data_IF_867193896443
#
_entry.id   IF_867193896443
#
_cell.length_a   1.000
_cell.length_b   1.000
_cell.length_c   1.000
_cell.angle_alpha   90.00
_cell.angle_beta   90.00
_cell.angle_gamma   90.00
#
_symmetry.space_group_name_H-M   'P 1'
#
loop_
_entity.id
_entity.type
_entity.pdbx_description
1 polymer ?
#
# COMPACT_ATOMS: atom_id res chain seq x y z
N UNK A 1 25.07 16.64 -8.17
CA UNK A 1 24.65 15.83 -6.71
C UNK A 1 23.66 16.52 -6.33
N UNK A 2 22.31 15.60 -6.12
CA UNK A 2 20.85 15.58 -5.16
C UNK A 2 21.23 16.07 -3.84
N UNK A 3 20.43 16.43 -3.30
CA UNK A 3 20.68 16.73 -1.57
C UNK A 3 20.98 15.38 -1.14
N UNK A 4 22.05 15.48 -0.04
CA UNK A 4 22.31 14.16 0.70
C UNK A 4 20.84 13.73 1.70
N UNK A 5 21.23 12.90 1.75
CA UNK A 5 20.22 11.71 2.83
C UNK A 5 19.55 12.29 4.02
N UNK A 6 18.49 13.32 3.47
CA UNK A 6 17.96 13.80 5.04
C UNK A 6 17.96 13.41 6.65
N UNK A 7 17.56 12.11 6.05
CA UNK A 7 16.81 11.09 7.16
C UNK A 7 18.14 10.23 7.84
N UNK A 8 19.25 10.29 7.12
CA UNK A 8 20.50 9.25 7.05
C UNK A 8 20.08 8.03 6.44
N UNK A 9 21.33 7.53 6.37
CA UNK A 9 21.48 6.06 5.32
C UNK A 9 20.71 5.10 6.35
N UNK A 10 20.04 5.28 7.84
CA UNK A 10 20.01 3.84 8.31
C UNK A 10 18.67 3.55 8.34
N UNK A 11 18.40 5.25 8.53
CA UNK A 11 16.50 5.61 8.67
C UNK A 11 15.94 5.01 7.56
N UNK A 12 16.58 5.98 6.24
CA UNK A 12 16.03 5.57 4.89
C UNK A 12 16.36 4.45 4.63
N UNK A 13 17.04 3.28 5.11
CA UNK A 13 16.95 1.94 4.61
C UNK A 13 15.86 1.28 5.51
N UNK A 14 15.36 2.03 6.45
CA UNK A 14 14.39 1.11 7.38
C UNK A 14 13.27 1.75 6.76
N UNK A 15 12.80 3.03 6.37
CA UNK A 15 11.82 3.11 5.09
C UNK A 15 11.37 2.40 4.18
N UNK A 16 12.75 2.13 3.40
CA UNK A 16 12.56 1.21 2.26
C UNK A 16 12.32 -0.13 3.02
N UNK A 17 12.40 -0.80 3.69
CA UNK A 17 11.97 -2.53 4.63
C UNK A 17 10.83 -2.06 4.77
N UNK A 18 10.06 -0.83 5.48
CA UNK A 18 8.57 -1.00 5.42
C UNK A 18 7.82 -0.95 4.21
N UNK A 19 8.61 -0.13 3.38
CA UNK A 19 7.71 0.44 1.91
C UNK A 19 7.64 -1.07 1.58
N UNK A 20 8.35 -1.73 0.96
CA UNK A 20 8.69 -3.09 -0.08
C UNK A 20 7.86 -4.08 1.10
N UNK A 21 8.17 -4.01 2.65
CA UNK A 21 6.52 -4.86 3.53
C UNK A 21 5.48 -4.85 3.02
N UNK A 22 4.99 -3.21 2.77
CA UNK A 22 3.86 -2.72 2.48
C UNK A 22 2.83 -3.50 1.28
N UNK A 23 4.66 -2.90 -0.01
CA UNK A 23 3.93 -3.66 -1.20
C UNK A 23 3.67 -5.57 -1.25
N UNK A 24 4.85 -5.93 -0.58
CA UNK A 24 4.57 -7.44 -0.23
C UNK A 24 2.92 -7.86 0.03
N UNK A 25 2.56 -7.17 0.98
CA UNK A 25 1.22 -7.47 1.81
C UNK A 25 -0.34 -6.58 0.71
N UNK A 26 0.00 -6.27 -0.44
CA UNK A 26 -0.64 -5.53 -1.23
C UNK A 26 -1.16 -4.61 -1.02
N UNK A 27 -0.48 -3.60 -0.09
CA UNK A 27 -0.58 -2.29 -0.05
C UNK A 27 0.47 -1.36 -0.45
N UNK A 28 0.52 -1.49 -1.87
CA UNK A 28 1.44 0.00 -2.65
C UNK A 28 0.86 1.26 -2.59
N UNK A 29 1.69 1.86 -1.48
CA UNK A 29 1.86 3.58 -1.13
C UNK A 29 2.07 4.42 -2.04
N UNK A 30 1.20 5.56 -2.11
CA UNK A 30 1.44 6.82 -3.09
C UNK A 30 2.34 7.50 -3.06
N UNK A 31 3.25 8.14 -3.69
CA UNK A 31 3.96 9.04 -3.99
C UNK A 31 3.64 10.02 -2.66
N UNK A 32 2.18 10.34 -2.74
CA UNK A 32 1.77 11.27 -1.46
C UNK A 32 1.49 10.56 -0.13
N UNK A 33 1.53 9.64 -0.19
CA UNK A 33 1.76 8.50 1.35
C UNK A 33 3.14 8.76 1.68
N UNK A 34 4.13 8.10 0.86
CA UNK A 34 5.55 8.00 0.82
C UNK A 34 6.02 9.05 1.57
N UNK A 35 5.66 10.42 1.16
CA UNK A 35 5.90 11.59 1.31
C UNK A 35 5.57 12.24 2.34
N UNK A 36 4.37 12.06 2.56
CA UNK A 36 3.98 12.09 4.02
C UNK A 36 4.18 11.11 5.50
N UNK A 37 4.55 9.86 5.20
CA UNK A 37 5.27 8.84 5.55
C UNK A 37 6.35 9.48 6.46
N UNK A 38 7.62 9.90 5.40
CA UNK A 38 8.83 10.49 5.54
C UNK A 38 9.11 11.40 6.44
N UNK A 39 7.81 12.64 6.49
CA UNK A 39 8.04 13.83 6.90
C UNK A 39 7.67 12.91 8.53
N UNK A 40 6.36 12.50 8.57
CA UNK A 40 6.16 12.08 9.95
C UNK A 40 6.96 11.14 10.82
N UNK A 41 7.91 10.30 9.96
CA UNK A 41 8.79 9.39 10.39
C UNK A 41 10.34 10.21 11.11
N UNK A 42 10.49 11.40 9.77
CA UNK A 42 11.81 12.85 10.39
C UNK A 42 11.26 13.63 12.13
N UNK A 43 9.85 13.83 11.86
CA UNK A 43 9.24 14.35 12.90
C UNK A 43 9.19 13.55 14.77
N UNK A 44 9.09 12.24 14.69
CA UNK A 44 9.23 10.97 15.49
C UNK A 44 10.63 11.38 15.63
N UNK A 45 11.51 10.81 15.22
CA UNK A 45 12.45 11.39 15.10
C UNK A 45 13.65 12.35 16.00
N UNK A 46 12.58 13.32 15.72
CA UNK A 46 13.14 14.78 16.24
C UNK A 46 14.24 14.86 15.47
N UNK A 47 14.54 14.67 14.17
CA UNK A 47 15.54 15.32 12.81
C UNK A 47 14.83 16.68 12.50
N UNK A 48 15.98 17.06 12.90
CA UNK A 48 16.03 18.52 12.25
C UNK A 48 15.94 18.72 10.68
N UNK A 49 15.05 18.78 10.65
CA UNK A 49 14.96 18.91 8.83
C UNK A 49 14.28 20.47 8.45
N UNK A 50 14.68 20.73 6.58
CA UNK A 50 13.61 21.60 6.66
C UNK A 50 12.38 21.36 5.80
N UNK A 51 12.19 20.19 5.71
CA UNK A 51 10.53 19.88 5.39
C UNK A 51 9.49 21.35 5.56
N UNK A 52 8.85 21.27 4.64
CA UNK A 52 8.10 22.13 4.91
C UNK A 52 6.65 21.79 6.34
N UNK A 53 6.49 22.66 7.62
CA UNK A 53 5.83 21.72 8.32
C UNK A 53 4.31 22.11 8.40
N UNK A 54 4.02 22.84 7.41
CA UNK A 54 2.77 23.70 7.46
C UNK A 54 2.21 22.72 6.68
N UNK A 55 2.44 22.12 5.40
CA UNK A 55 1.97 21.11 4.79
C UNK A 55 2.05 19.60 5.29
N UNK A 56 3.14 19.31 6.09
CA UNK A 56 3.26 18.05 6.77
C UNK A 56 4.32 16.76 5.44
N UNK A 57 4.50 17.92 4.69
CA UNK A 57 5.17 16.54 3.60
C UNK A 57 6.99 16.99 2.87
N UNK A 58 7.00 15.81 3.13
CA UNK A 58 8.87 16.65 1.95
C UNK A 58 8.34 16.69 0.57
N UNK A 59 9.17 17.67 0.58
CA UNK A 59 9.75 18.48 -1.02
C UNK A 59 9.43 17.24 -2.05
N UNK A 60 9.55 17.22 -3.28
CA UNK A 60 9.54 16.61 -4.36
C UNK A 60 10.84 16.46 -4.94
N UNK A 61 12.03 17.06 -4.47
CA UNK A 61 13.61 17.13 -4.88
C UNK A 61 14.11 15.93 -4.25
N UNK A 62 13.66 16.28 -2.70
CA UNK A 62 13.94 14.83 -1.69
C UNK A 62 13.58 13.84 -2.27
N UNK A 63 11.89 13.45 -2.77
CA UNK A 63 11.57 12.22 -3.05
C UNK A 63 12.37 11.91 -4.55
N UNK A 64 12.67 13.10 -5.46
CA UNK A 64 13.46 12.24 -6.44
C UNK A 64 14.63 11.62 -6.09
N UNK A 65 15.17 12.48 -5.14
CA UNK A 65 16.46 11.62 -4.66
C UNK A 65 16.65 10.63 -4.23
N UNK A 66 15.93 10.31 -3.35
CA UNK A 66 15.32 9.01 -2.50
C UNK A 66 14.84 8.19 -3.49
N UNK A 67 14.40 8.36 -4.48
CA UNK A 67 14.29 7.27 -5.74
C UNK A 67 15.18 6.99 -6.67
N UNK A 68 16.17 7.69 -6.96
CA UNK A 68 17.63 7.71 -7.57
C UNK A 68 18.16 6.72 -6.36
N UNK A 69 18.53 7.11 -5.07
CA UNK A 69 19.28 6.13 -4.28
C UNK A 69 18.36 4.63 -4.02
N UNK A 70 17.40 4.56 -4.12
CA UNK A 70 16.60 3.26 -4.32
C UNK A 70 15.87 2.97 -5.35
N UNK A 71 16.79 3.17 -6.68
CA UNK A 71 16.05 2.41 -7.71
C UNK A 71 15.54 1.01 -7.84
N UNK A 72 15.45 0.49 -7.11
CA UNK A 72 14.54 -1.16 -6.73
C UNK A 72 13.66 -0.88 -6.05
N UNK A 73 13.06 0.21 -6.00
CA UNK A 73 11.72 0.49 -5.21
C UNK A 73 10.31 1.14 -6.25
N UNK A 74 9.87 0.38 -6.30
CA UNK A 74 8.85 0.55 -7.71
C UNK A 74 7.45 0.70 -7.03
N UNK A 75 7.25 2.34 -6.91
CA UNK A 75 6.24 2.95 -5.70
C UNK A 75 5.37 2.89 -6.95
N UNK A 76 4.21 2.17 -6.56
CA UNK A 76 2.86 1.83 -7.69
C UNK A 76 2.09 3.44 -7.48
N UNK A 77 1.37 3.56 -8.77
CA UNK A 77 0.44 4.80 -9.10
C UNK A 77 -0.52 3.66 -8.03
N UNK A 78 -1.38 4.31 -7.49
CA UNK A 78 -2.64 3.66 -7.01
C UNK A 78 -3.30 3.33 -8.03
N UNK A 79 -3.25 2.69 -8.64
CA UNK A 79 -4.28 1.66 -9.22
C UNK A 79 -5.92 1.83 -8.28
N UNK A 80 -6.88 3.07 -8.90
CA UNK A 80 -8.03 3.08 -8.03
C UNK A 80 -9.32 1.82 -8.55
N UNK A 81 -9.15 1.32 -7.06
CA UNK A 81 -10.01 0.11 -7.13
C UNK A 81 -11.21 0.58 -8.09
N UNK A 82 -11.40 0.27 -9.51
CA UNK A 82 -12.32 0.34 -9.92
C UNK A 82 -13.60 0.26 -9.31
N UNK A 83 -14.95 1.27 -10.06
CA UNK A 83 -16.07 1.18 -9.28
C UNK A 83 -16.44 0.24 -9.12
N UNK A 84 -16.38 -1.29 -10.27
CA UNK A 84 -16.98 -2.66 -10.13
C UNK A 84 -16.18 -3.23 -8.77
N UNK A 85 -14.80 -3.14 -8.43
CA UNK A 85 -14.16 -3.61 -7.04
C UNK A 85 -14.69 -3.29 -5.85
N UNK A 86 -14.87 -2.06 -5.65
CA UNK A 86 -15.40 -1.22 -5.05
C UNK A 86 -16.74 -1.64 -4.16
N UNK A 87 -17.38 -1.74 -5.51
CA UNK A 87 -18.73 -1.89 -5.23
C UNK A 87 -18.90 -3.24 -4.84
N UNK A 88 -18.51 -4.18 -5.82
CA UNK A 88 -18.05 -5.48 -4.91
C UNK A 88 -17.69 -6.05 -3.99
N UNK A 89 -16.87 -5.04 -3.60
CA UNK A 89 -16.27 -5.53 -1.73
C UNK A 89 -17.11 -4.85 -0.81
N UNK A 90 -18.31 -4.06 -0.93
CA UNK A 90 -18.74 -4.11 0.00
C UNK A 90 -20.02 -5.23 1.30
N UNK A 91 -20.17 -4.80 2.46
CA UNK A 91 -20.64 -5.98 3.10
C UNK A 91 -21.58 -6.68 3.06
N UNK A 92 -22.94 -5.82 2.06
CA UNK A 92 -23.98 -6.45 1.54
C UNK A 92 -24.19 -7.18 0.59
N UNK A 93 -23.01 -7.03 -0.71
CA UNK A 93 -22.56 -7.83 -1.54
C UNK A 93 -21.95 -9.09 -1.40
N UNK A 94 -20.77 -9.08 -0.24
CA UNK A 94 -20.40 -9.82 0.09
C UNK A 94 -21.24 -10.68 0.84
N UNK A 95 -22.29 -10.40 1.98
CA UNK A 95 -22.89 -11.38 2.61
C UNK A 95 -23.79 -11.92 1.85
N UNK A 96 -24.47 -11.28 0.46
CA UNK A 96 -24.99 -11.47 -0.53
C UNK A 96 -24.62 -12.96 -1.12
N UNK A 97 -23.41 -12.59 -2.07
CA UNK A 97 -22.40 -13.68 -2.48
C UNK A 97 -22.44 -15.00 -1.51
N UNK A 98 -22.16 -14.90 -0.70
CA UNK A 98 -22.02 -15.80 0.16
C UNK A 98 -23.00 -16.54 1.03
N UNK A 99 -24.45 -16.01 0.80
CA UNK A 99 -25.71 -16.18 1.24
C UNK A 99 -26.02 -17.39 0.04
N UNK A 100 -26.15 -16.65 -0.97
CA UNK A 100 -26.11 -17.24 -2.13
C UNK A 100 -25.32 -18.27 -2.76
N UNK A 101 -24.20 -18.51 -2.52
CA UNK A 101 -23.35 -19.68 -2.60
C UNK A 101 -23.38 -20.99 -1.52
N UNK A 102 -23.82 -20.31 -0.28
CA UNK A 102 -24.12 -21.63 0.67
C UNK A 102 -25.52 -22.46 -0.03
N UNK A 103 -26.40 -21.59 -0.52
CA UNK A 103 -27.84 -21.94 -0.84
C UNK A 103 -27.34 -23.10 -2.37
N UNK A 104 -26.35 -22.82 -2.87
CA UNK A 104 -26.28 -23.25 -4.26
C UNK A 104 -25.24 -24.67 -3.79
N UNK A 105 -24.55 -24.66 -2.54
CA UNK A 105 -23.90 -25.60 -2.53
C UNK A 105 -24.79 -27.02 -1.57
N UNK A 106 -25.90 -26.04 -0.55
CA UNK A 106 -26.63 -26.98 -0.59
C UNK A 106 -27.56 -27.91 -1.33
N UNK A 107 -28.04 -26.99 -2.20
CA UNK A 107 -29.00 -27.42 -3.06
C UNK A 107 -28.61 -28.98 -4.16
N UNK A 108 -26.87 -28.64 -4.08
CA UNK A 108 -26.17 -29.70 -5.08
C UNK A 108 -25.51 -30.85 -4.33
N UNK A 109 -25.72 -30.36 -2.87
CA UNK A 109 -24.81 -31.20 -2.34
C UNK A 109 -22.97 -31.42 -2.07
N UNK A 110 -22.81 -30.08 -2.50
CA UNK A 110 -21.36 -30.06 -2.45
C UNK A 110 -20.27 -29.99 -1.61
N UNK A 111 -21.00 -29.64 -0.74
CA UNK A 111 -20.19 -28.88 0.67
C UNK A 111 -19.23 -30.26 1.08
N UNK A 112 -19.45 -30.95 1.17
CA UNK A 112 -18.58 -32.19 1.61
C UNK A 112 -17.38 -32.71 -0.28
N UNK A 113 -18.43 -32.28 -1.18
CA UNK A 113 -18.31 -33.00 -2.53
C UNK A 113 -16.81 -31.99 -3.45
N UNK A 114 -15.82 -31.47 -3.45
CA UNK A 114 -15.13 -30.55 -4.11
C UNK A 114 -15.15 -31.21 -5.83
N UNK A 115 -14.74 -32.83 -5.18
CA UNK A 115 -14.50 -32.81 -7.07
C UNK A 115 -15.41 -33.13 -7.77
N UNK A 116 -16.96 -32.73 -7.19
CA UNK A 116 -17.76 -32.65 -8.15
C UNK A 116 -17.82 -31.14 -8.69
N UNK A 117 -16.91 -30.45 -8.32
CA UNK A 117 -17.19 -28.81 -8.88
C UNK A 117 -16.04 -28.35 -10.12
N UNK A 118 -15.28 -29.54 -10.61
CA UNK A 118 -14.98 -29.37 -11.18
C UNK A 118 -14.76 -30.58 -12.42
N UNK A 119 -15.47 -30.94 -13.39
CA UNK A 119 -15.33 -32.31 -14.52
C UNK A 119 -13.48 -31.95 -15.10
#
# INVERSE_FOLDING_TARGET
MGPGSMLGRINENKLVVHLKKAQKYGFPMTVSDVRKLAFNYAESLQINHKFNKEHGIVGSDWFRSFLRRHSDLSIGKAEGVSLGRGQGMNCVDVGNYFTFLQATLNENELFDKPESIYV
#
